data_IF_006942214025
#
_entry.id   IF_006942214025
#
_cell.length_a   1.000
_cell.length_b   1.000
_cell.length_c   1.000
_cell.angle_alpha   90.00
_cell.angle_beta   90.00
_cell.angle_gamma   90.00
#
_symmetry.space_group_name_H-M   'P 1'
#
loop_
_entity.id
_entity.type
_entity.pdbx_description
1 polymer ?
#
# COMPACT_ATOMS: atom_id res chain seq x y z
N UNK A 1 -22.99 -21.65 -3.87
CA UNK A 1 -21.88 -22.58 -3.50
C UNK A 1 -20.40 -22.12 -3.34
N UNK A 2 -19.36 -23.08 -2.75
CA UNK A 2 -18.19 -21.99 -2.83
C UNK A 2 -17.45 -22.41 -4.41
N UNK A 3 -17.19 -21.61 -5.61
CA UNK A 3 -16.72 -21.52 -6.40
C UNK A 3 -15.68 -22.59 -6.98
N UNK A 4 -14.99 -22.70 -5.66
CA UNK A 4 -13.49 -23.27 -5.90
C UNK A 4 -13.85 -24.84 -5.15
N UNK A 5 -14.90 -25.20 -4.56
CA UNK A 5 -14.98 -26.57 -3.72
C UNK A 5 -16.23 -27.23 -4.28
N UNK A 6 -17.09 -26.54 -4.73
CA UNK A 6 -18.48 -26.45 -5.12
C UNK A 6 -19.29 -27.02 -3.60
N UNK A 7 -18.81 -26.82 -2.40
CA UNK A 7 -19.15 -26.83 -1.47
C UNK A 7 -20.60 -25.86 -1.21
N UNK A 8 -21.47 -26.26 -0.45
CA UNK A 8 -22.66 -25.19 0.13
C UNK A 8 -22.15 -24.90 1.12
N UNK A 9 -21.66 -23.19 1.43
CA UNK A 9 -21.21 -22.41 2.37
C UNK A 9 -22.55 -21.44 2.78
N UNK A 10 -22.63 -21.94 4.64
CA UNK A 10 -23.44 -21.56 5.12
C UNK A 10 -22.93 -20.42 5.97
N UNK A 11 -23.84 -19.13 6.11
CA UNK A 11 -22.82 -17.86 6.72
C UNK A 11 -24.49 -17.23 7.32
N UNK A 12 -23.91 -16.75 8.48
CA UNK A 12 -25.26 -16.09 9.40
C UNK A 12 -25.22 -14.76 9.34
N UNK A 13 -26.31 -14.07 9.53
CA UNK A 13 -26.25 -12.58 9.15
C UNK A 13 -26.52 -12.38 10.80
N UNK A 14 -26.09 -11.46 11.74
CA UNK A 14 -26.08 -11.20 12.82
C UNK A 14 -26.74 -9.79 12.98
N UNK A 15 -27.51 -8.92 13.64
CA UNK A 15 -28.01 -7.53 14.23
C UNK A 15 -28.85 -7.44 15.43
N UNK A 16 -28.58 -6.45 16.01
CA UNK A 16 -29.42 -5.65 17.09
C UNK A 16 -30.98 -5.47 16.97
N UNK A 17 -31.49 -5.47 15.87
CA UNK A 17 -32.53 -5.77 15.85
C UNK A 17 -33.38 -6.32 14.44
N UNK A 18 -34.38 -6.77 14.47
CA UNK A 18 -34.90 -7.94 12.98
C UNK A 18 -34.46 -7.09 11.75
N UNK A 19 -34.98 -5.82 12.07
CA UNK A 19 -35.18 -4.63 10.33
C UNK A 19 -33.64 -4.75 9.83
N UNK A 20 -32.84 -4.35 11.32
CA UNK A 20 -31.25 -4.48 10.75
C UNK A 20 -31.01 -5.82 10.05
N UNK A 21 -31.37 -7.29 10.67
CA UNK A 21 -30.58 -8.01 9.77
C UNK A 21 -31.49 -8.44 8.69
N UNK A 22 -32.85 -7.81 8.16
CA UNK A 22 -33.52 -8.03 6.90
C UNK A 22 -32.78 -7.35 6.20
N UNK A 23 -32.44 -5.76 6.37
CA UNK A 23 -32.14 -5.14 5.38
C UNK A 23 -30.14 -5.56 5.23
N UNK A 24 -29.91 -5.95 5.98
CA UNK A 24 -28.32 -6.76 5.92
C UNK A 24 -28.59 -7.93 4.84
N UNK A 25 -29.47 -8.82 4.76
CA UNK A 25 -30.02 -9.76 4.31
C UNK A 25 -30.08 -9.38 2.87
N UNK A 26 -30.87 -8.94 2.62
CA UNK A 26 -31.41 -8.29 1.42
C UNK A 26 -30.59 -7.71 1.07
N UNK A 27 -29.68 -6.72 1.46
CA UNK A 27 -27.79 -6.13 0.79
C UNK A 27 -27.31 -7.42 -0.21
N UNK A 28 -27.17 -8.47 1.30
CA UNK A 28 -26.22 -9.43 0.69
C UNK A 28 -26.56 -10.38 -0.34
N UNK A 29 -28.04 -10.92 -0.18
CA UNK A 29 -28.40 -11.77 -1.63
C UNK A 29 -28.45 -10.81 -3.05
N UNK A 30 -29.13 -9.38 -2.88
CA UNK A 30 -28.64 -8.58 -3.77
C UNK A 30 -27.12 -8.36 -4.57
N UNK A 31 -26.29 -8.45 -3.78
CA UNK A 31 -24.62 -8.20 -4.08
C UNK A 31 -24.36 -9.61 -4.47
N UNK A 32 -25.20 -10.85 -3.99
CA UNK A 32 -24.21 -12.06 -4.67
C UNK A 32 -25.02 -12.32 -6.31
N UNK A 33 -26.37 -11.55 -5.81
CA UNK A 33 -27.10 -11.68 -7.31
C UNK A 33 -26.44 -10.75 -8.11
N UNK A 34 -25.70 -9.99 -8.01
CA UNK A 34 -25.05 -8.91 -9.13
C UNK A 34 -23.66 -9.33 -9.00
N UNK A 35 -23.29 -10.09 -8.73
CA UNK A 35 -21.69 -11.51 -8.60
C UNK A 35 -20.62 -9.93 -8.24
N UNK A 36 -21.11 -8.99 -6.74
CA UNK A 36 -20.54 -7.90 -5.89
C UNK A 36 -20.62 -8.16 -4.99
N UNK A 37 -20.54 -9.74 -4.53
CA UNK A 37 -20.50 -9.95 -3.12
C UNK A 37 -19.13 -10.63 -2.70
N UNK A 38 -18.37 -9.87 -1.80
CA UNK A 38 -16.90 -9.82 -1.27
C UNK A 38 -17.20 -10.25 -0.17
N UNK A 39 -16.98 -11.67 0.35
CA UNK A 39 -16.86 -12.52 2.17
C UNK A 39 -16.00 -10.96 2.49
N UNK A 40 -17.01 -11.45 4.13
CA UNK A 40 -16.09 -10.11 5.26
C UNK A 40 -14.90 -11.05 5.17
N UNK A 41 -13.34 -10.66 4.97
CA UNK A 41 -12.30 -10.44 5.41
C UNK A 41 -11.75 -10.30 6.77
N UNK A 42 -12.10 -10.61 7.52
CA UNK A 42 -11.49 -10.67 8.75
C UNK A 42 -9.79 -10.14 8.93
N UNK A 43 -9.08 -10.52 7.40
CA UNK A 43 -8.29 -10.17 7.65
C UNK A 43 -7.34 -8.88 7.74
N UNK A 44 -6.01 -8.50 9.08
CA UNK A 44 -5.80 -7.46 8.83
C UNK A 44 -4.73 -7.22 7.56
N UNK A 45 -4.62 -5.65 7.77
CA UNK A 45 -3.84 -5.41 6.47
C UNK A 45 -2.48 -5.50 6.39
N UNK A 46 -1.87 -5.93 7.68
CA UNK A 46 -0.73 -6.46 8.15
C UNK A 46 -0.34 -7.68 7.44
N UNK A 47 -1.27 -8.93 7.91
CA UNK A 47 -1.64 -10.06 7.36
C UNK A 47 -1.40 -10.19 5.77
N UNK A 48 -2.46 -8.92 5.13
CA UNK A 48 -2.29 -8.99 4.06
C UNK A 48 -1.33 -8.68 3.05
N UNK A 49 -0.13 -7.89 3.34
CA UNK A 49 0.71 -7.94 2.87
C UNK A 49 2.35 -8.15 3.36
N UNK A 50 2.26 -9.44 3.78
CA UNK A 50 2.96 -10.56 4.28
C UNK A 50 2.53 -11.08 3.36
N UNK A 51 0.98 -11.93 3.38
CA UNK A 51 0.82 -12.85 2.52
C UNK A 51 1.25 -12.73 0.69
N UNK A 52 0.95 -10.76 0.34
CA UNK A 52 1.26 -10.45 -0.78
C UNK A 52 2.38 -10.50 -1.52
N UNK A 53 3.73 -10.10 -0.26
CA UNK A 53 4.94 -10.05 -0.51
C UNK A 53 5.57 -11.59 -0.95
N UNK A 54 4.87 -12.00 -0.31
CA UNK A 54 5.18 -13.78 -0.38
C UNK A 54 5.15 -14.59 -1.93
N UNK A 55 3.92 -13.98 -1.95
CA UNK A 55 3.09 -15.21 -3.01
C UNK A 55 2.59 -13.57 -4.47
N UNK A 56 2.89 -12.71 -4.55
CA UNK A 56 2.48 -11.73 -5.63
C UNK A 56 3.79 -11.03 -6.54
N UNK A 57 4.71 -11.38 -5.87
CA UNK A 57 6.08 -10.68 -6.41
C UNK A 57 7.36 -11.66 -6.78
N UNK A 58 6.64 -12.99 -7.20
CA UNK A 58 7.54 -13.86 -8.46
C UNK A 58 8.39 -13.63 -9.37
N UNK A 59 7.89 -12.19 -10.25
CA UNK A 59 7.96 -11.78 -10.99
C UNK A 59 9.07 -10.67 -11.07
N UNK A 60 9.00 -10.13 -9.93
CA UNK A 60 9.96 -9.08 -9.38
C UNK A 60 11.14 -9.32 -9.03
N UNK A 61 12.48 -8.39 -9.45
CA UNK A 61 14.16 -8.54 -9.24
C UNK A 61 13.93 -8.45 -8.00
N UNK A 62 14.63 -9.73 -7.30
CA UNK A 62 14.86 -9.76 -5.66
C UNK A 62 15.29 -8.47 -5.09
N UNK A 63 15.99 -7.86 -5.49
CA UNK A 63 16.53 -6.06 -4.57
C UNK A 63 15.46 -5.61 -4.61
N UNK A 64 14.38 -5.41 -5.26
CA UNK A 64 13.16 -4.72 -5.68
C UNK A 64 12.43 -5.15 -4.69
N UNK A 65 12.34 -6.64 -4.42
CA UNK A 65 11.02 -7.71 -3.77
C UNK A 65 12.06 -6.73 -2.07
N UNK A 66 12.95 -6.96 -1.59
CA UNK A 66 13.36 -6.64 0.13
C UNK A 66 13.09 -5.42 -0.07
N UNK A 67 13.08 -4.39 -1.30
CA UNK A 67 12.85 -2.96 -0.99
C UNK A 67 11.29 -2.75 -0.43
N UNK A 68 10.50 -3.69 -0.90
CA UNK A 68 9.32 -3.03 -1.07
C UNK A 68 8.98 -4.20 0.65
N UNK A 69 9.56 -5.32 1.07
CA UNK A 69 9.81 -5.69 2.43
C UNK A 69 9.69 -4.46 3.34
N UNK A 70 10.94 -4.19 2.70
CA UNK A 70 11.40 -3.38 4.11
C UNK A 70 10.36 -1.82 4.24
N UNK A 71 9.66 -1.49 3.13
CA UNK A 71 8.72 -0.20 3.18
C UNK A 71 7.52 -0.91 4.01
N UNK A 72 7.28 -2.32 3.57
CA UNK A 72 5.58 -2.67 4.08
C UNK A 72 6.36 -2.41 6.04
N UNK A 73 7.60 -3.40 5.88
CA UNK A 73 8.01 -3.80 7.55
C UNK A 73 8.23 -2.11 8.37
N UNK A 74 8.90 -1.53 8.01
CA UNK A 74 9.53 -0.01 8.79
C UNK A 74 7.76 1.15 8.51
N UNK A 75 7.39 1.36 7.44
CA UNK A 75 6.22 2.09 7.55
C UNK A 75 4.74 1.79 7.78
N UNK A 76 4.77 0.91 6.69
CA UNK A 76 3.27 0.34 6.91
C UNK A 76 2.53 -0.18 7.94
N UNK A 77 3.15 -1.49 7.87
CA UNK A 77 3.04 -2.45 9.17
C UNK A 77 2.27 -1.37 10.43
N UNK A 78 3.59 -0.70 11.12
CA UNK A 78 3.54 0.27 12.79
C UNK A 78 2.36 0.87 12.31
N UNK A 79 1.96 1.57 11.45
CA UNK A 79 0.83 2.75 11.37
C UNK A 79 -0.43 2.01 10.97
N UNK A 80 -0.47 1.18 10.19
CA UNK A 80 -1.75 0.92 9.70
C UNK A 80 -1.90 -0.99 9.79
N UNK A 81 -0.70 -1.78 9.69
CA UNK A 81 -1.18 -3.17 10.48
C UNK A 81 -2.16 -3.73 10.93
N UNK A 82 -3.15 -3.17 11.74
CA UNK A 82 -3.75 -3.84 12.73
C UNK A 82 -5.10 -3.47 12.16
N UNK A 83 -4.94 -2.35 11.26
CA UNK A 83 -6.35 -2.06 10.49
C UNK A 83 -6.57 -3.49 9.52
N UNK A 84 -8.18 -3.63 9.83
CA UNK A 84 -8.69 -4.81 9.23
C UNK A 84 -9.11 -4.13 7.42
N UNK A 85 -8.28 -5.47 6.42
CA UNK A 85 -8.39 -4.41 4.87
C UNK A 85 -9.71 -4.40 4.91
N UNK A 86 -10.87 -4.83 5.20
CA UNK A 86 -12.28 -3.98 4.21
C UNK A 86 -12.23 -2.38 5.36
N UNK A 87 -11.65 -2.50 6.39
CA UNK A 87 -12.28 -1.21 6.79
C UNK A 87 -11.56 0.02 6.84
N UNK A 88 -10.01 -0.24 6.10
CA UNK A 88 -9.51 0.55 5.58
C UNK A 88 -10.04 1.72 4.23
N UNK A 89 -9.42 2.82 4.74
CA UNK A 89 -10.32 4.27 3.86
C UNK A 89 -9.29 4.83 3.20
N UNK A 90 -9.91 5.86 2.00
CA UNK A 90 -8.82 6.63 2.09
C UNK A 90 -7.85 7.61 3.06
N UNK A 91 -9.09 8.26 3.52
CA UNK A 91 -8.89 9.38 4.92
C UNK A 91 -7.68 8.87 5.69
N UNK A 92 -7.64 7.45 6.21
CA UNK A 92 -6.26 6.81 7.29
C UNK A 92 -5.41 6.46 6.38
N UNK A 93 -5.13 6.28 5.25
CA UNK A 93 -4.10 6.48 4.17
C UNK A 93 -3.47 7.78 3.83
N UNK A 94 -4.64 8.76 3.65
CA UNK A 94 -4.28 10.04 3.36
C UNK A 94 -3.19 10.50 4.69
N UNK A 95 -3.91 10.51 5.77
CA UNK A 95 -3.13 10.47 7.21
C UNK A 95 -2.04 10.14 7.34
N UNK A 96 -1.68 8.86 6.79
CA UNK A 96 -0.35 8.29 6.64
C UNK A 96 0.69 9.07 6.12
N UNK A 97 0.02 9.04 5.25
CA UNK A 97 0.93 9.87 4.23
C UNK A 97 1.35 10.80 4.42
N UNK A 98 0.89 11.83 5.01
CA UNK A 98 0.74 13.38 5.82
C UNK A 98 1.76 13.40 7.01
N UNK A 99 1.35 12.10 7.51
CA UNK A 99 2.32 12.06 8.60
C UNK A 99 3.99 11.32 8.39
N UNK A 100 4.16 10.34 7.32
CA UNK A 100 5.20 9.87 6.96
C UNK A 100 6.26 11.42 6.35
N UNK A 101 5.79 12.72 6.10
CA UNK A 101 6.37 14.15 5.50
C UNK A 101 6.86 14.57 6.98
N UNK A 102 6.09 14.61 7.62
CA UNK A 102 6.69 15.04 8.78
C UNK A 102 8.42 14.80 9.79
N UNK A 103 8.55 15.99 10.38
CA UNK A 103 9.53 15.42 11.07
C UNK A 103 9.53 14.63 12.54
N UNK A 104 10.42 13.94 13.09
CA UNK A 104 10.46 12.99 13.79
C UNK A 104 11.70 13.18 14.56
N UNK A 105 11.52 12.65 15.73
CA UNK A 105 12.98 12.55 16.19
C UNK A 105 14.08 12.19 15.50
N UNK A 106 13.55 11.09 15.14
CA UNK A 106 15.09 9.74 14.28
C UNK A 106 15.25 10.66 12.54
N UNK A 107 14.15 11.61 12.45
CA UNK A 107 14.40 12.06 11.27
C UNK A 107 13.84 13.46 11.15
N UNK A 108 14.90 14.40 11.40
CA UNK A 108 14.61 16.03 11.62
C UNK A 108 13.44 16.43 10.36
N UNK A 109 13.60 16.20 8.90
CA UNK A 109 13.67 16.44 7.53
C UNK A 109 11.88 15.45 7.39
N UNK A 110 11.56 14.88 8.37
CA UNK A 110 10.63 13.56 7.41
C UNK A 110 11.13 12.66 6.41
N UNK A 111 10.42 12.49 5.84
CA UNK A 111 10.46 11.57 4.48
C UNK A 111 10.35 12.24 2.90
N UNK A 112 11.34 12.58 2.21
CA UNK A 112 11.62 13.18 1.24
C UNK A 112 10.59 12.54 0.37
N UNK A 113 9.45 13.96 -0.58
CA UNK A 113 8.33 13.43 -1.84
C UNK A 113 9.00 12.13 -2.59
N UNK A 114 9.90 11.64 -2.77
CA UNK A 114 10.16 11.15 -3.63
C UNK A 114 10.18 9.21 -2.63
N UNK A 115 10.55 9.35 -1.56
CA UNK A 115 10.35 8.11 -0.89
C UNK A 115 8.43 8.00 -0.22
N UNK A 116 8.22 9.14 -0.09
CA UNK A 116 6.24 8.43 0.46
C UNK A 116 5.82 8.35 -1.08
N UNK A 117 6.43 8.62 -2.55
CA UNK A 117 5.45 8.46 -3.79
C UNK A 117 6.39 6.65 -3.22
N UNK A 118 6.97 6.27 -3.53
CA UNK A 118 7.58 5.14 -3.57
C UNK A 118 6.78 4.03 -2.32
N UNK A 119 6.85 4.56 -1.44
CA UNK A 119 5.66 3.96 -0.11
C UNK A 119 4.46 3.98 -1.08
N UNK A 120 3.84 4.86 -1.68
CA UNK A 120 2.74 4.61 -1.66
C UNK A 120 2.68 3.71 -3.38
N UNK A 121 3.48 3.85 -3.80
CA UNK A 121 3.95 3.10 -5.20
C UNK A 121 3.54 1.32 -4.76
N UNK A 122 3.96 0.80 -3.66
CA UNK A 122 3.80 -0.49 -3.20
C UNK A 122 2.82 -0.88 -2.46
N UNK A 123 2.27 -0.23 -1.91
CA UNK A 123 1.03 0.06 -1.12
C UNK A 123 -0.32 0.12 -2.31
N UNK A 124 -0.10 0.81 -2.58
CA UNK A 124 -1.34 0.79 -3.75
C UNK A 124 -1.14 -0.07 -4.72
N UNK A 125 -0.12 -1.16 -5.24
CA UNK A 125 0.05 -2.07 -5.68
C UNK A 125 -0.64 -3.22 -4.92
N UNK A 126 -0.36 -3.61 -3.90
CA UNK A 126 -0.71 -4.51 -2.71
C UNK A 126 -2.17 -4.44 -2.89
N UNK A 127 -2.64 -3.33 -2.16
CA UNK A 127 -4.41 -3.11 -2.51
C UNK A 127 -5.15 -3.31 -3.76
N UNK A 128 -4.35 -3.00 -4.81
CA UNK A 128 -4.95 -3.37 -6.16
C UNK A 128 -4.88 -5.18 -6.36
N UNK A 129 -4.10 -5.35 -6.19
CA UNK A 129 -4.00 -7.07 -5.98
C UNK A 129 -5.37 -7.38 -4.83
N UNK A 130 -5.72 -6.49 -3.88
CA UNK A 130 -6.19 -7.11 -3.40
C UNK A 130 -7.86 -7.02 -3.42
N UNK A 131 -8.14 -5.71 -4.61
CA UNK A 131 -9.46 -5.56 -5.46
C UNK A 131 -9.31 -6.54 -6.31
N UNK A 132 -8.23 -7.67 -6.91
CA UNK A 132 -8.20 -8.25 -8.72
C UNK A 132 -8.71 -9.84 -7.46
N UNK A 133 -8.86 -9.74 -6.39
CA UNK A 133 -8.61 -11.03 -5.77
C UNK A 133 -10.01 -10.95 -5.04
N UNK A 134 -10.97 -9.57 -5.20
CA UNK A 134 -12.18 -10.06 -4.46
C UNK A 134 -12.13 -9.63 -2.75
N UNK A 135 -11.11 -9.55 -2.79
CA UNK A 135 -10.70 -9.03 -0.90
C UNK A 135 -11.44 -7.80 -0.33
N UNK A 136 -11.21 -6.79 -1.34
CA UNK A 136 -11.78 -5.50 -1.12
C UNK A 136 -12.49 -4.71 -2.62
N UNK A 137 -13.51 -3.74 -2.48
CA UNK A 137 -14.19 -3.34 -3.22
C UNK A 137 -13.55 -2.58 -4.61
N UNK A 138 -12.67 -1.57 -3.90
CA UNK A 138 -11.89 -0.76 -4.48
C UNK A 138 -10.73 -0.45 -3.58
N UNK A 139 -9.86 0.28 -4.43
CA UNK A 139 -8.11 0.63 -3.51
C UNK A 139 -8.63 1.93 -3.42
N UNK A 140 -8.25 2.06 -1.80
CA UNK A 140 -8.44 3.39 -1.44
C UNK A 140 -7.29 4.28 -1.39
N UNK A 141 -6.21 3.49 -1.83
CA UNK A 141 -4.90 4.46 -2.12
C UNK A 141 -5.23 5.42 -3.35
N UNK A 142 -5.77 4.84 -4.22
CA UNK A 142 -6.00 5.38 -5.65
C UNK A 142 -6.80 7.19 -5.40
N UNK A 143 -7.11 7.31 -4.53
CA UNK A 143 -7.84 8.29 -4.76
C UNK A 143 -6.96 9.44 -3.41
N UNK A 144 -6.02 8.86 -3.24
CA UNK A 144 -4.97 9.68 -1.97
C UNK A 144 -4.17 10.60 -2.96
N UNK A 145 -3.84 11.87 -1.97
CA UNK A 145 -2.91 13.17 -2.83
C UNK A 145 -1.77 13.03 -2.52
N UNK A 146 -0.75 13.19 -3.08
CA UNK A 146 0.99 12.67 -2.97
C UNK A 146 1.05 14.15 -3.23
N UNK A 147 2.66 14.23 -2.03
CA UNK A 147 3.30 15.31 -2.43
C UNK A 147 3.86 15.86 -3.95
N UNK A 148 4.25 16.92 -4.21
CA UNK A 148 4.78 17.22 -5.20
C UNK A 148 6.21 17.05 -5.40
N UNK A 149 7.02 16.51 -5.92
CA UNK A 149 8.69 16.30 -6.18
C UNK A 149 8.76 17.69 -6.84
N UNK A 150 9.67 19.03 -6.37
CA UNK A 150 10.31 19.16 -7.18
C UNK A 150 11.43 19.28 -7.64
N UNK A 151 11.63 19.63 -9.24
CA UNK A 151 12.77 19.14 -9.80
C UNK A 151 13.84 19.85 -9.51
N UNK A 152 14.90 19.32 -8.78
CA UNK A 152 16.26 20.20 -8.80
C UNK A 152 16.98 20.32 -10.02
N UNK A 153 17.24 21.54 -10.63
CA UNK A 153 17.75 21.76 -12.32
C UNK A 153 19.35 21.57 -11.27
N UNK A 154 19.83 20.69 -12.43
CA UNK A 154 21.29 20.21 -12.19
C UNK A 154 21.98 20.99 -12.88
N UNK A 155 22.90 21.70 -12.07
CA UNK A 155 23.76 22.39 -12.47
C UNK A 155 25.12 21.99 -13.21
N UNK A 156 25.01 21.94 -14.16
CA UNK A 156 26.44 20.99 -14.71
C UNK A 156 27.73 21.88 -13.90
N UNK A 157 28.29 21.14 -13.94
CA UNK A 157 30.16 21.72 -13.94
C UNK A 157 30.79 22.56 -15.02
N UNK A 158 30.78 23.79 -14.49
CA UNK A 158 32.00 24.49 -15.36
C UNK A 158 33.51 23.65 -15.46
N UNK A 159 33.76 24.45 -16.51
CA UNK A 159 35.17 24.29 -17.25
C UNK A 159 36.09 24.13 -16.39
N UNK A 160 36.49 25.11 -15.45
CA UNK A 160 37.00 25.15 -14.31
C UNK A 160 36.77 24.00 -12.91
N UNK A 161 35.46 23.88 -12.52
CA UNK A 161 35.50 22.50 -11.95
C UNK A 161 35.41 21.31 -12.14
N UNK A 162 35.51 21.11 -13.51
CA UNK A 162 35.88 20.01 -14.55
C UNK A 162 37.12 19.90 -14.25
N UNK A 163 38.46 20.33 -14.56
CA UNK A 163 39.31 20.37 -14.54
C UNK A 163 40.11 20.21 -13.25
N UNK A 164 39.33 20.77 -12.23
CA UNK A 164 39.78 20.47 -10.88
C UNK A 164 39.19 19.20 -10.37
N UNK A 165 38.12 18.58 -10.70
CA UNK A 165 37.71 17.13 -10.44
C UNK A 165 39.05 16.34 -11.14
N UNK A 166 39.29 16.43 -12.67
CA UNK A 166 39.98 15.43 -13.28
C UNK A 166 41.63 15.62 -12.60
N UNK A 167 42.05 16.54 -11.96
CA UNK A 167 43.50 16.12 -11.28
C UNK A 167 43.17 16.35 -10.25
N UNK A 168 42.16 15.79 -9.60
CA UNK A 168 41.92 15.16 -8.15
C UNK A 168 41.41 14.01 -8.32
N UNK A 169 41.06 13.20 -9.73
CA UNK A 169 40.77 11.98 -9.87
C UNK A 169 42.35 11.26 -10.26
N UNK A 170 43.16 12.07 -10.85
CA UNK A 170 44.59 11.41 -11.46
C UNK A 170 45.66 11.38 -10.51
N UNK A 171 45.31 12.24 -9.62
CA UNK A 171 45.83 12.23 -8.00
C UNK A 171 45.83 10.95 -6.81
N UNK A 172 44.69 10.42 -6.88
CA UNK A 172 43.93 9.38 -6.42
C UNK A 172 43.95 7.95 -6.75
N UNK A 173 44.88 7.91 -8.06
CA UNK A 173 45.50 5.99 -8.30
C UNK A 173 46.53 6.47 -7.28
N UNK A 174 46.74 5.40 -6.56
CA UNK A 174 47.62 4.87 -5.93
C UNK A 174 47.04 3.30 -5.12
#
# INVERSE_FOLDING_TARGET
>A
ADPGTGKQVQRSITGKTQKEVAQKLKAATAAIDNGTYTAPNKQTLGQWLDAWAETYLGGVKPRTVDLYKSYIRVYIKPALGAVRLESLNTHMIQSFYNALGKPTKDRPEGLSPKTVKNIHGVFHKALQQAVLIGYIRFNPAGACTLPRIEKRELTPLDDEQITAFLREIQGSRM
#
